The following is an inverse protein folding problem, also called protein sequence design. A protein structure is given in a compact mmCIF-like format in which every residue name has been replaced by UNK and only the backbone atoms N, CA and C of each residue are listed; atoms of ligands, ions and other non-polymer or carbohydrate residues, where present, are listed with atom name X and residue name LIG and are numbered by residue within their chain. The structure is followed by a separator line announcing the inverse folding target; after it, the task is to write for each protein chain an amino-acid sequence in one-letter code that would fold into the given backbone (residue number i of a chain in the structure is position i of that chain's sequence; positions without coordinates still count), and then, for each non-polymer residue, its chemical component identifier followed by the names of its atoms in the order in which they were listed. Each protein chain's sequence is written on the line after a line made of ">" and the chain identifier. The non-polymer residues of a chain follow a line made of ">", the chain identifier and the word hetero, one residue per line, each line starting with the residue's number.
data_IF_072846671504
#
_entry.id   IF_072846671504
#
_cell.length_a   1.000
_cell.length_b   1.000
_cell.length_c   1.000
_cell.angle_alpha   90.00
_cell.angle_beta   90.00
_cell.angle_gamma   90.00
#
_symmetry.space_group_name_H-M   'P 1'
#
loop_
_entity.id
_entity.type
_entity.pdbx_description
1 polymer ?
#
# COMPACT_ATOMS: atom_id res chain seq x y z
N UNK A 1 -5.51 -10.83 -16.99
CA UNK A 1 -4.61 -11.99 -16.17
C UNK A 1 -5.13 -11.80 -14.52
N UNK A 2 -5.80 -13.07 -14.09
CA UNK A 2 -6.05 -12.97 -12.69
C UNK A 2 -4.93 -12.92 -12.11
N UNK A 3 -5.54 -11.86 -11.13
CA UNK A 3 -4.40 -11.59 -10.08
C UNK A 3 -5.39 -13.11 -8.41
N UNK A 4 -4.49 -13.41 -8.03
CA UNK A 4 -5.18 -14.06 -6.81
C UNK A 4 -5.40 -13.66 -5.84
N UNK A 5 -6.90 -14.18 -4.91
CA UNK A 5 -7.55 -13.44 -3.92
C UNK A 5 -6.54 -13.44 -2.57
N UNK A 6 -7.14 -12.04 -2.16
CA UNK A 6 -7.20 -11.68 -1.20
C UNK A 6 -7.12 -12.65 0.16
N UNK A 7 -6.16 -13.08 1.14
CA UNK A 7 -6.39 -13.78 2.01
C UNK A 7 -5.95 -12.82 3.45
N UNK A 8 -6.93 -12.54 4.44
CA UNK A 8 -6.54 -11.99 5.43
C UNK A 8 -6.36 -13.02 6.62
N UNK A 9 -5.26 -12.79 6.60
CA UNK A 9 -4.99 -14.05 8.43
C UNK A 9 -5.01 -12.49 9.31
N UNK A 10 -5.48 -13.65 10.57
CA UNK A 10 -5.63 -12.83 12.13
C UNK A 10 -4.50 -12.99 12.53
N UNK A 11 -3.58 -11.74 13.27
CA UNK A 11 -2.62 -10.97 13.64
C UNK A 11 -1.38 -11.22 12.85
N UNK A 12 -0.51 -10.42 13.01
CA UNK A 12 0.87 -10.22 11.91
C UNK A 12 0.55 -10.12 11.06
N UNK A 13 0.98 -8.67 10.13
CA UNK A 13 1.03 -8.47 9.24
C UNK A 13 0.13 -8.85 8.02
N UNK A 14 -0.50 -7.58 7.25
CA UNK A 14 -1.66 -7.91 6.20
C UNK A 14 -0.74 -8.49 5.02
N UNK A 15 -0.51 -9.81 4.72
CA UNK A 15 0.42 -10.28 3.73
C UNK A 15 -0.41 -10.73 2.28
N UNK A 16 -0.48 -9.56 1.18
CA UNK A 16 -0.79 -9.96 -0.35
C UNK A 16 0.22 -10.85 -0.82
N UNK A 17 -0.57 -12.41 -0.78
CA UNK A 17 0.29 -13.43 -1.16
C UNK A 17 1.37 -14.14 -0.20
N UNK A 18 1.51 -14.08 1.02
CA UNK A 18 2.43 -14.06 1.57
C UNK A 18 3.37 -13.46 1.57
N UNK A 19 3.85 -12.23 0.82
CA UNK A 19 4.92 -11.26 0.95
C UNK A 19 4.56 -10.19 1.51
N UNK A 20 5.56 -9.08 2.40
CA UNK A 20 5.12 -8.07 2.64
C UNK A 20 6.72 -7.05 2.89
N UNK A 21 6.70 -5.87 1.98
CA UNK A 21 5.28 -5.29 1.50
C UNK A 21 5.09 -6.11 0.36
N UNK A 22 3.49 -6.20 0.12
CA UNK A 22 2.74 -6.48 -0.64
C UNK A 22 3.25 -6.27 -2.36
N UNK A 23 3.44 -7.25 -3.36
CA UNK A 23 3.93 -7.73 -4.26
C UNK A 23 3.57 -6.30 -5.20
N UNK A 24 4.24 -5.43 -5.86
CA UNK A 24 4.07 -4.20 -6.52
C UNK A 24 3.70 -4.83 -8.01
N UNK A 25 2.42 -3.90 -8.51
CA UNK A 25 1.51 -3.66 -9.01
C UNK A 25 1.86 -3.00 -10.41
N UNK A 26 2.46 -3.97 -11.98
CA UNK A 26 2.71 -3.27 -12.76
C UNK A 26 1.38 -2.71 -13.81
N UNK A 27 0.93 -1.70 -14.66
CA UNK A 27 0.13 -1.41 -15.48
C UNK A 27 0.73 -0.31 -16.54
N UNK A 28 0.00 -0.35 -17.47
CA UNK A 28 0.32 0.64 -19.13
C UNK A 28 -1.06 1.32 -19.11
N UNK A 29 -1.05 2.78 -19.24
CA UNK A 29 -1.77 3.61 -19.38
C UNK A 29 -2.67 3.60 -20.53
N UNK A 30 -3.75 4.20 -20.99
CA UNK A 30 -4.32 4.33 -22.22
C UNK A 30 -4.43 5.67 -22.57
N UNK A 31 -4.94 6.30 -23.61
CA UNK A 31 -4.90 7.32 -24.26
C UNK A 31 -6.21 8.26 -24.05
N UNK A 32 -6.29 8.28 -22.73
CA UNK A 32 -7.39 9.34 -22.10
C UNK A 32 -6.97 9.73 -21.07
N UNK A 33 -7.70 10.68 -20.30
CA UNK A 33 -7.53 11.30 -18.98
C UNK A 33 -9.06 10.97 -18.23
N UNK A 34 -8.28 9.77 -17.25
CA UNK A 34 -9.13 9.38 -15.95
C UNK A 34 -8.51 9.14 -14.89
N UNK A 35 -9.10 9.76 -13.83
CA UNK A 35 -8.90 9.66 -12.30
C UNK A 35 -10.21 9.02 -11.45
N UNK A 36 -10.14 7.67 -11.35
CA UNK A 36 -11.82 7.23 -10.72
C UNK A 36 -12.86 7.59 -11.58
N UNK A 37 -12.88 7.63 -12.76
CA UNK A 37 -13.92 8.02 -14.26
C UNK A 37 -14.90 7.06 -13.74
N UNK A 38 -16.01 7.12 -13.67
CA UNK A 38 -17.26 5.85 -13.72
C UNK A 38 -17.07 4.47 -13.31
N UNK A 39 -16.13 4.62 -12.19
CA UNK A 39 -15.96 3.14 -11.24
C UNK A 39 -15.58 3.47 -9.88
N UNK A 40 -16.19 4.40 -9.39
CA UNK A 40 -16.57 5.13 -8.33
C UNK A 40 -16.60 3.66 -7.06
N UNK A 41 -17.60 3.04 -7.86
CA UNK A 41 -17.78 1.47 -6.43
C UNK A 41 -16.79 0.41 -6.88
N UNK A 42 -15.56 1.16 -7.22
CA UNK A 42 -13.85 0.45 -7.37
C UNK A 42 -13.01 0.88 -6.39
N UNK A 43 -13.27 2.40 -5.76
CA UNK A 43 -12.35 3.52 -5.22
C UNK A 43 -11.74 2.15 -3.76
N UNK A 44 -12.84 1.31 -2.97
CA UNK A 44 -12.66 0.68 -2.21
C UNK A 44 -12.13 1.50 -1.33
N UNK A 45 -12.97 2.38 -0.92
CA UNK A 45 -13.66 3.27 0.45
C UNK A 45 -14.58 2.69 1.49
N UNK A 46 -14.47 2.82 2.31
CA UNK A 46 -15.72 2.60 3.25
C UNK A 46 -16.90 4.31 2.66
N UNK A 47 -17.95 2.80 2.40
CA UNK A 47 -18.88 4.18 1.99
C UNK A 47 -18.99 4.23 0.52
N UNK A 48 -17.79 4.03 -0.65
CA UNK A 48 -18.11 3.63 -1.85
C UNK A 48 -17.93 1.80 -2.19
N UNK A 49 -17.91 1.20 -0.86
CA UNK A 49 -17.63 -0.44 -0.91
C UNK A 49 -18.32 -0.67 0.54
N UNK A 50 -18.96 -1.85 -0.21
CA UNK A 50 -18.52 -2.70 1.38
C UNK A 50 -17.75 -3.45 1.39
N UNK A 51 -16.96 -3.62 2.53
CA UNK A 51 -16.04 -4.27 3.29
C UNK A 51 -16.41 -6.24 2.79
N UNK A 52 -15.29 -6.43 2.08
CA UNK A 52 -15.51 -7.70 1.12
C UNK A 52 -15.30 -9.03 2.94
N UNK A 53 -16.13 -9.84 2.60
CA UNK A 53 -16.41 -10.78 3.94
C UNK A 53 -15.21 -12.01 3.71
N UNK A 54 -14.49 -12.25 4.92
CA UNK A 54 -14.12 -13.15 5.09
C UNK A 54 -14.32 -14.25 4.22
N UNK A 55 -13.11 -15.29 3.36
CA UNK A 55 -13.63 -16.16 2.05
C UNK A 55 -13.89 -15.75 1.22
N UNK A 56 -14.67 -14.61 0.67
CA UNK A 56 -15.01 -14.01 -0.50
C UNK A 56 -13.65 -13.56 -0.95
N UNK A 57 -14.01 -13.24 -2.65
CA UNK A 57 -13.38 -12.67 -3.78
C UNK A 57 -13.49 -12.18 -4.12
N UNK A 58 -13.15 -10.64 -4.50
CA UNK A 58 -13.41 -9.96 -5.15
C UNK A 58 -12.39 -9.30 -6.49
N UNK A 59 -12.75 -8.93 -7.30
CA UNK A 59 -12.34 -7.99 -8.45
C UNK A 59 -12.16 -6.86 -8.64
N UNK A 60 -11.35 -5.98 -8.58
CA UNK A 60 -11.24 -4.14 -9.17
C UNK A 60 -10.90 -4.33 -9.94
N UNK A 61 -11.72 -4.08 -11.26
CA UNK A 61 -11.69 -3.30 -12.71
C UNK A 61 -11.69 -1.81 -12.75
N UNK A 62 -10.72 -1.99 -13.18
CA UNK A 62 -10.88 -0.08 -13.35
C UNK A 62 -9.76 0.07 -14.28
N UNK A 63 -9.86 1.53 -15.07
CA UNK A 63 -9.05 1.81 -15.93
C UNK A 63 -8.51 3.15 -15.61
N UNK A 64 -7.36 2.86 -16.15
CA UNK A 64 -5.72 3.85 -15.33
C UNK A 64 -5.04 4.65 -16.92
N UNK A 65 -6.18 5.55 -17.20
CA UNK A 65 -5.84 6.52 -18.39
C UNK A 65 -5.47 7.51 -18.09
N UNK A 66 -4.04 7.89 -18.49
CA UNK A 66 -3.17 9.37 -18.79
C UNK A 66 -2.68 9.38 -17.14
N UNK A 67 -2.55 8.28 -16.50
CA UNK A 67 -1.98 8.47 -15.33
C UNK A 67 -0.77 7.85 -15.56
N UNK A 68 0.89 8.20 -15.45
CA UNK A 68 1.76 7.80 -15.20
C UNK A 68 2.92 8.28 -14.18
N UNK A 69 3.28 6.92 -13.62
CA UNK A 69 4.07 7.41 -12.01
C UNK A 69 3.84 6.28 -11.50
N UNK A 70 4.38 6.66 -9.75
CA UNK A 70 4.08 5.62 -8.58
C UNK A 70 3.63 5.97 -7.77
N UNK A 71 2.54 4.85 -7.64
CA UNK A 71 1.58 5.18 -6.47
C UNK A 71 1.51 3.92 -5.42
N UNK A 72 0.89 3.37 -4.29
CA UNK A 72 0.57 2.15 -3.61
C UNK A 72 -0.82 2.10 -3.24
N UNK A 73 -0.77 0.93 -3.06
CA UNK A 73 -2.30 0.58 -2.87
C UNK A 73 -1.79 -0.08 -1.42
N UNK A 74 -3.17 0.25 -0.39
CA UNK A 74 -3.55 -0.41 1.40
C UNK A 74 -4.99 -0.63 1.28
N UNK A 75 -4.92 -1.09 2.14
CA UNK A 75 -6.30 -1.13 2.83
C UNK A 75 -6.87 -0.41 3.56
N UNK A 76 -8.35 0.35 3.23
CA UNK A 76 -8.65 1.74 3.50
C UNK A 76 -9.39 1.39 4.68
N UNK A 77 -9.93 -0.13 5.05
CA UNK A 77 -10.72 -0.14 6.12
C UNK A 77 -9.98 -0.25 7.72
N UNK A 78 -10.73 0.59 8.16
CA UNK A 78 -10.13 1.12 10.01
C UNK A 78 -8.82 1.61 9.76
N UNK A 79 -8.11 0.65 10.56
CA UNK A 79 -6.42 1.05 10.86
C UNK A 79 -5.41 -0.33 10.20
N UNK A 80 -6.17 -0.66 9.20
CA UNK A 80 -5.65 -1.80 9.14
C UNK A 80 -4.28 -1.96 8.13
N UNK A 81 -4.19 -0.32 7.44
CA UNK A 81 -3.07 -0.01 7.02
C UNK A 81 -1.90 -0.06 7.97
N UNK A 82 -2.15 0.12 9.27
CA UNK A 82 -0.61 0.13 10.21
C UNK A 82 -0.64 -1.61 10.66
N UNK A 83 -1.03 -2.66 10.34
CA UNK A 83 -1.04 -3.80 10.10
C UNK A 83 -0.02 -4.44 8.50
N UNK A 84 0.52 -3.24 7.63
CA UNK A 84 1.50 -3.49 6.66
C UNK A 84 0.55 -4.00 5.50
N UNK A 85 -0.36 -4.15 5.22
CA UNK A 85 -1.06 -4.27 4.30
C UNK A 85 -0.92 -3.28 2.60
N UNK A 86 0.27 -2.99 2.80
CA UNK A 86 0.69 -1.69 1.61
C UNK A 86 1.59 -2.69 0.29
N UNK A 87 1.43 -1.97 -0.76
CA UNK A 87 2.19 -2.63 -2.02
C UNK A 87 2.56 -0.93 -3.43
N UNK A 88 3.44 -1.62 -3.95
CA UNK A 88 3.42 -0.62 -4.50
C UNK A 88 2.66 -0.48 -6.04
N UNK A 89 2.37 0.42 -6.51
CA UNK A 89 1.72 0.27 -7.86
C UNK A 89 2.07 1.24 -9.09
N UNK A 90 2.99 1.32 -10.02
CA UNK A 90 3.45 1.23 -10.64
C UNK A 90 2.72 1.13 -12.08
N UNK A 91 2.33 2.65 -12.82
CA UNK A 91 1.68 2.93 -14.13
C UNK A 91 2.91 3.84 -14.86
N UNK A 92 3.07 2.87 -16.37
CA UNK A 92 3.94 2.62 -17.30
C UNK A 92 3.36 3.66 -18.42
N UNK A 93 4.20 4.63 -19.10
CA UNK A 93 3.87 5.45 -20.27
C UNK A 93 3.65 4.18 -21.69
N UNK A 94 3.31 4.37 -22.23
CA UNK A 94 3.20 4.05 -23.72
C UNK A 94 4.56 3.77 -24.38
N UNK A 95 5.02 2.81 -25.13
CA UNK A 95 6.64 2.73 -25.89
C UNK A 95 5.87 4.06 -27.22
N UNK A 96 5.20 4.23 -27.24
CA UNK A 96 4.76 5.34 -28.46
C UNK A 96 4.40 6.94 -28.05
N UNK A 97 4.58 6.98 -26.29
CA UNK A 97 4.31 8.17 -26.00
C UNK A 97 6.07 8.66 -25.38
N UNK A 98 6.37 9.62 -25.71
CA UNK A 98 7.75 9.58 -25.52
C UNK A 98 8.05 10.69 -24.16
N UNK A 99 8.92 10.06 -23.19
CA UNK A 99 8.92 10.79 -22.03
C UNK A 99 9.98 12.10 -21.83
N UNK A 100 10.23 12.74 -21.54
CA UNK A 100 10.97 13.97 -21.46
C UNK A 100 12.42 13.91 -20.69
N UNK A 101 12.52 12.45 -20.49
CA UNK A 101 13.75 11.68 -20.15
C UNK A 101 14.76 10.70 -20.57
N UNK A 102 15.18 10.55 -20.64
CA UNK A 102 16.05 8.96 -21.17
C UNK A 102 15.39 7.70 -20.56
N UNK A 103 16.02 6.66 -21.32
CA UNK A 103 15.21 5.66 -20.75
C UNK A 103 16.18 5.24 -19.29
N UNK A 104 15.71 5.17 -18.43
CA UNK A 104 16.42 4.83 -17.31
C UNK A 104 16.76 2.97 -17.77
N UNK A 105 18.23 2.92 -16.61
CA UNK A 105 18.47 1.40 -16.69
C UNK A 105 17.67 0.59 -16.63
N UNK A 106 17.35 0.86 -15.08
CA UNK A 106 15.52 -0.13 -14.50
C UNK A 106 15.64 0.91 -13.41
N UNK A 107 14.34 -0.02 -12.66
CA UNK A 107 13.58 1.35 -11.81
C UNK A 107 13.48 0.06 -10.53
N UNK A 108 13.89 0.92 -9.76
CA UNK A 108 13.67 0.84 -8.37
C UNK A 108 12.53 1.48 -7.67
N UNK A 109 11.84 0.08 -6.77
CA UNK A 109 10.59 0.88 -5.96
C UNK A 109 11.06 0.40 -4.54
N UNK A 110 10.77 2.00 -4.09
CA UNK A 110 11.23 2.07 -2.38
C UNK A 110 9.85 2.58 -1.49
N UNK A 111 9.44 1.86 -0.78
CA UNK A 111 8.31 1.79 -0.18
C UNK A 111 8.42 1.73 1.62
N UNK A 112 8.57 3.51 2.12
CA UNK A 112 8.90 3.93 3.54
C UNK A 112 7.61 3.86 4.05
N UNK A 113 7.64 3.23 5.45
CA UNK A 113 6.48 3.31 6.71
C UNK A 113 7.36 3.17 7.94
N UNK A 114 6.34 3.58 8.72
CA UNK A 114 6.70 3.87 10.22
C UNK A 114 6.29 2.13 10.68
N UNK A 115 6.61 1.73 11.71
CA UNK A 115 5.99 0.48 12.22
C UNK A 115 5.78 0.66 14.11
N UNK A 116 4.50 0.23 13.82
CA UNK A 116 4.76 -0.23 15.77
C UNK A 116 4.34 -1.53 15.66
N UNK A 117 5.06 -2.25 17.06
CA UNK A 117 4.71 -3.56 17.55
C UNK A 117 4.02 -4.03 18.37
N UNK A 118 2.61 -2.83 18.21
CA UNK A 118 1.63 -3.18 18.97
C UNK A 118 0.51 -3.49 17.87
N UNK A 119 -0.51 -4.33 18.28
CA UNK A 119 -1.56 -4.55 16.95
C UNK A 119 -2.18 -2.99 17.08
N UNK A 120 -2.43 -3.37 15.08
CA UNK A 120 -3.79 -2.30 14.70
C UNK A 120 -5.18 -2.52 15.58
N UNK A 121 -5.48 -3.23 16.05
CA UNK A 121 -6.71 -3.00 17.11
C UNK A 121 -6.55 -2.23 17.94
N UNK A 122 -5.30 -2.19 19.13
CA UNK A 122 -5.02 -1.63 20.29
C UNK A 122 -4.46 -0.06 19.82
N UNK A 123 -4.15 0.07 18.98
CA UNK A 123 -3.37 1.48 18.31
C UNK A 123 -4.78 1.60 17.65
N UNK A 124 -5.97 1.38 16.81
CA UNK A 124 -6.69 1.89 16.89
C UNK A 124 -7.54 2.69 18.12
N UNK A 125 -7.63 1.26 18.99
CA UNK A 125 -8.66 1.67 20.10
C UNK A 125 -8.19 2.95 20.96
N UNK A 126 -6.74 3.07 21.01
CA UNK A 126 -6.47 4.19 21.74
C UNK A 126 -6.55 5.49 20.89
N UNK A 127 -7.04 5.69 19.67
CA UNK A 127 -7.19 7.01 18.66
C UNK A 127 -8.43 7.06 19.35
N UNK A 128 -9.24 6.09 19.08
CA UNK A 128 -11.18 6.44 18.97
C UNK A 128 -10.89 6.80 20.67
N UNK A 129 -9.99 6.33 21.67
CA UNK A 129 -9.85 7.14 23.13
C UNK A 129 -9.49 8.10 23.01
N UNK A 130 -8.90 9.10 21.95
CA UNK A 130 -8.71 10.22 22.39
C UNK A 130 -6.93 10.44 22.67
N UNK A 131 -6.73 9.19 22.31
CA UNK A 131 -4.74 9.30 23.39
C UNK A 131 -4.06 8.92 21.48
N UNK A 132 -2.90 10.34 21.82
CA UNK A 132 -2.19 9.87 20.78
C UNK A 132 -0.93 8.37 20.88
N UNK A 133 -0.53 8.48 19.83
CA UNK A 133 0.02 6.74 19.62
C UNK A 133 1.63 6.87 19.73
N UNK A 134 1.91 8.12 20.40
CA UNK A 134 3.50 8.39 20.58
C UNK A 134 4.49 8.28 18.96
N UNK A 135 5.32 8.11 19.23
CA UNK A 135 6.87 7.66 18.42
C UNK A 135 6.47 6.01 18.14
N UNK A 136 6.91 5.95 16.46
CA UNK A 136 6.87 4.31 16.31
C UNK A 136 7.96 3.86 16.87
N UNK A 137 7.69 2.50 16.76
CA UNK A 137 8.83 1.84 16.82
C UNK A 137 10.02 0.97 15.99
N UNK A 138 9.79 1.93 14.67
CA UNK A 138 10.29 1.53 13.52
C UNK A 138 10.38 2.66 11.99
N UNK A 139 11.05 2.80 11.71
CA UNK A 139 11.07 2.86 10.52
C UNK A 139 11.18 1.47 9.27
N UNK A 140 9.88 1.30 8.67
CA UNK A 140 11.08 -0.30 7.08
C UNK A 140 10.82 0.68 6.41
N UNK A 141 11.69 0.15 5.37
CA UNK A 141 12.05 0.48 3.65
C UNK A 141 12.02 -1.01 3.12
N UNK A 142 11.19 -0.81 2.03
CA UNK A 142 10.15 -1.91 1.72
C UNK A 142 9.86 -2.99 2.44
N UNK A 143 9.69 -3.17 3.50
CA UNK A 143 9.19 -3.84 5.12
C UNK A 143 10.35 -4.24 6.01
N UNK A 144 11.40 -3.95 5.61
CA UNK A 144 12.62 -3.99 6.45
C UNK A 144 12.90 -3.36 7.40
N UNK A 145 12.64 -3.20 8.78
CA UNK A 145 12.91 -2.41 9.35
C UNK A 145 14.34 -2.04 9.24
N UNK A 146 14.82 -0.82 10.25
CA UNK A 146 16.45 -1.03 10.78
C UNK A 146 16.65 -2.20 11.63
N UNK A 147 17.70 -3.18 11.14
CA UNK A 147 17.97 -3.80 11.99
C UNK A 147 18.02 -3.57 13.55
N UNK A 148 17.59 -4.12 14.38
CA UNK A 148 18.01 -3.48 16.14
C UNK A 148 18.53 -2.42 16.23
N UNK A 149 17.75 -1.05 16.24
CA UNK A 149 18.06 0.06 16.71
C UNK A 149 19.26 -0.15 18.30
N UNK A 150 20.36 0.24 17.76
CA UNK A 150 21.31 -0.16 19.38
C UNK A 150 21.36 1.01 19.52
N UNK A 151 20.64 1.49 20.61
CA UNK A 151 20.76 2.69 21.66
C UNK A 151 21.81 3.29 21.91
N UNK A 152 23.39 2.62 21.56
CA UNK A 152 24.34 3.31 21.31
C UNK A 152 25.32 4.18 20.46
N UNK A 153 24.05 4.31 19.63
CA UNK A 153 25.01 5.09 18.20
C UNK A 153 24.02 6.61 18.06
N UNK A 154 22.60 6.48 18.56
CA UNK A 154 22.38 7.87 18.58
C UNK A 154 22.13 8.40 20.11
N UNK A 155 23.51 8.90 19.95
CA UNK A 155 23.58 10.12 21.38
C UNK A 155 22.69 11.51 21.15
N UNK A 156 21.53 11.33 21.32
CA UNK A 156 20.38 12.39 22.34
C UNK A 156 21.08 13.21 22.64
N UNK A 157 21.36 14.61 22.64
CA UNK A 157 21.84 15.31 23.46
C UNK A 157 20.88 15.82 24.49
#
# INVERSE_FOLDING_TARGET
>A
MALNPFVFYDFEVFARNNKFPSPTINSTTNNNVVINRRSSWQDGLPGTNCPIPPKWNWIYQFQVNDQIGSFFYFPSLYFQRAASGFGGFIINNRDIIPIPFGFPNGDITILIGDWYTRNHTVLRKALDAGKDLGMPNGVLINGKGPYQYNDTLVVTP
#
